data_IF_377582877862
#
_entry.id   IF_377582877862
#
_cell.length_a   1.000
_cell.length_b   1.000
_cell.length_c   1.000
_cell.angle_alpha   90.00
_cell.angle_beta   90.00
_cell.angle_gamma   90.00
#
_symmetry.space_group_name_H-M   'P 1'
#
loop_
_entity.id
_entity.type
_entity.pdbx_description
1 polymer ?
#
# COMPACT_ATOMS: atom_id res chain seq x y z
N UNK A 1 13.53 26.45 -19.64
CA UNK A 1 13.22 26.48 -17.98
C UNK A 1 14.30 25.33 -17.53
N UNK A 2 14.41 25.90 -16.37
CA UNK A 2 15.41 25.84 -15.77
C UNK A 2 15.25 25.01 -14.38
N UNK A 3 15.68 23.68 -14.11
CA UNK A 3 15.49 22.68 -12.72
C UNK A 3 15.35 23.63 -11.84
N UNK A 4 14.42 23.51 -10.98
CA UNK A 4 14.19 24.09 -9.52
C UNK A 4 14.80 23.16 -8.54
N UNK A 5 16.13 23.85 -7.98
CA UNK A 5 17.50 23.68 -7.28
C UNK A 5 16.78 22.71 -5.45
N UNK A 6 15.90 23.14 -5.74
CA UNK A 6 14.84 22.13 -4.30
C UNK A 6 13.98 21.46 -4.67
N UNK A 7 13.97 20.28 -5.79
CA UNK A 7 13.30 19.80 -6.48
C UNK A 7 14.05 18.46 -6.56
N UNK A 8 13.55 17.00 -6.15
CA UNK A 8 14.62 16.06 -6.94
C UNK A 8 13.92 15.27 -7.94
N UNK A 9 14.45 14.97 -8.51
CA UNK A 9 14.32 14.24 -10.18
C UNK A 9 14.50 12.93 -9.83
N UNK A 10 13.76 12.08 -9.88
CA UNK A 10 14.16 10.67 -10.49
C UNK A 10 14.54 10.61 -12.06
N UNK A 11 15.11 9.18 -12.36
CA UNK A 11 15.35 8.50 -13.75
C UNK A 11 14.68 9.97 -15.20
N UNK A 12 15.12 10.27 -15.63
CA UNK A 12 14.09 10.85 -16.77
C UNK A 12 14.46 10.24 -18.22
N UNK A 13 15.35 9.38 -18.46
CA UNK A 13 15.54 9.13 -19.48
C UNK A 13 14.71 7.33 -19.94
N UNK A 14 13.48 7.34 -19.65
CA UNK A 14 12.38 6.77 -19.06
C UNK A 14 11.80 6.75 -20.75
N UNK A 15 12.27 6.17 -21.60
CA UNK A 15 10.86 6.43 -22.94
C UNK A 15 10.05 5.49 -22.91
N UNK A 16 8.49 6.15 -23.05
CA UNK A 16 7.20 4.92 -23.04
C UNK A 16 6.67 5.56 -24.18
N UNK A 17 6.51 4.82 -25.03
CA UNK A 17 6.03 5.13 -26.39
C UNK A 17 4.22 4.87 -25.91
N UNK A 18 3.24 6.09 -26.21
CA UNK A 18 2.21 6.65 -26.10
C UNK A 18 1.21 5.61 -26.47
N UNK A 19 1.35 4.37 -27.27
CA UNK A 19 -0.10 3.71 -27.44
C UNK A 19 0.50 2.62 -26.54
N UNK A 20 1.18 2.34 -25.72
CA UNK A 20 1.45 1.03 -25.29
C UNK A 20 0.13 0.26 -24.42
N UNK A 21 -0.21 -0.80 -24.34
CA UNK A 21 -0.87 -1.76 -23.67
C UNK A 21 -0.50 -2.65 -22.58
N UNK A 22 -0.94 -2.07 -21.85
CA UNK A 22 -0.03 -2.73 -20.58
C UNK A 22 -0.80 -4.06 -20.28
N UNK A 23 -2.14 -4.53 -20.60
CA UNK A 23 -2.57 -6.23 -20.66
C UNK A 23 -1.47 -6.70 -21.99
N UNK A 24 -1.20 -6.16 -23.16
CA UNK A 24 -0.26 -6.33 -24.33
C UNK A 24 1.23 -6.64 -23.92
N UNK A 25 1.79 -6.19 -23.03
CA UNK A 25 3.09 -5.72 -23.05
C UNK A 25 3.32 -7.00 -21.95
N UNK A 26 2.58 -7.20 -21.00
CA UNK A 26 2.47 -8.49 -20.25
C UNK A 26 2.18 -9.63 -20.66
N UNK A 27 0.87 -9.78 -21.60
CA UNK A 27 0.91 -10.94 -22.06
C UNK A 27 1.74 -11.47 -23.56
N UNK A 28 2.54 -10.64 -24.38
CA UNK A 28 3.51 -10.88 -24.74
C UNK A 28 4.79 -11.23 -24.39
N UNK A 29 4.89 -10.83 -22.96
CA UNK A 29 6.26 -11.47 -22.23
C UNK A 29 5.45 -12.59 -21.79
N UNK A 30 4.74 -13.30 -21.22
CA UNK A 30 4.22 -13.84 -20.78
C UNK A 30 4.10 -15.34 -21.89
N UNK A 31 4.06 -15.04 -23.09
CA UNK A 31 4.04 -15.56 -24.18
C UNK A 31 5.06 -16.46 -24.58
N UNK A 32 6.13 -15.43 -24.67
CA UNK A 32 8.07 -15.68 -25.03
C UNK A 32 8.64 -15.95 -23.63
N UNK A 33 7.81 -16.00 -22.70
CA UNK A 33 8.25 -16.96 -21.39
C UNK A 33 7.25 -18.15 -20.90
N UNK A 34 7.02 -18.84 -21.85
CA UNK A 34 5.53 -19.53 -21.52
C UNK A 34 6.04 -20.62 -20.68
N UNK A 35 7.34 -21.16 -20.94
CA UNK A 35 7.73 -22.18 -19.97
C UNK A 35 8.30 -22.33 -18.52
N UNK A 36 8.08 -21.15 -18.09
CA UNK A 36 8.69 -20.63 -17.00
C UNK A 36 7.30 -20.60 -15.92
N UNK A 37 7.70 -20.88 -14.59
CA UNK A 37 6.96 -21.28 -13.87
C UNK A 37 6.50 -19.65 -12.88
N UNK A 38 5.32 -18.80 -13.24
CA UNK A 38 4.92 -18.17 -12.76
C UNK A 38 4.16 -17.67 -11.57
N UNK A 39 3.62 -18.79 -11.10
CA UNK A 39 2.62 -18.91 -9.63
C UNK A 39 3.27 -20.57 -9.17
N UNK A 40 3.27 -20.57 -7.54
CA UNK A 40 3.60 -21.49 -6.83
C UNK A 40 2.60 -21.08 -5.55
N UNK A 41 1.85 -22.08 -5.48
CA UNK A 41 0.99 -22.01 -4.13
C UNK A 41 1.82 -22.83 -3.14
N UNK A 42 2.21 -22.06 -2.46
CA UNK A 42 2.62 -22.74 -0.99
C UNK A 42 1.92 -23.45 -0.24
N UNK A 43 1.02 -23.86 -0.24
CA UNK A 43 0.37 -24.64 0.48
C UNK A 43 0.19 -25.93 -0.07
N UNK A 44 -0.43 -26.05 -1.34
CA UNK A 44 -0.79 -27.48 -2.15
C UNK A 44 0.44 -27.72 -2.78
N UNK A 45 1.86 -26.91 -3.30
CA UNK A 45 2.65 -26.79 -4.11
C UNK A 45 2.80 -26.64 -5.84
N UNK A 46 0.91 -26.70 -5.85
CA UNK A 46 0.29 -26.59 -7.46
C UNK A 46 1.25 -25.49 -7.84
N UNK A 47 1.25 -25.57 -9.29
CA UNK A 47 2.18 -24.75 -10.02
C UNK A 47 1.42 -24.75 -10.97
N UNK A 48 1.90 -23.00 -11.62
CA UNK A 48 0.98 -22.64 -13.41
C UNK A 48 1.94 -21.83 -13.80
N UNK A 49 2.48 -22.38 -15.15
CA UNK A 49 3.55 -21.48 -16.11
C UNK A 49 2.89 -20.10 -16.90
N UNK A 50 3.93 -19.54 -17.06
CA UNK A 50 3.13 -18.76 -17.97
C UNK A 50 2.86 -18.76 -18.97
N UNK A 51 2.83 -19.51 -19.39
CA UNK A 51 1.54 -20.33 -21.02
C UNK A 51 0.73 -20.66 -19.96
N UNK A 52 0.35 -21.02 -19.35
CA UNK A 52 -1.61 -21.55 -18.67
C UNK A 52 -1.62 -20.33 -17.93
N UNK A 53 -0.54 -19.41 -17.56
CA UNK A 53 -1.68 -18.10 -17.23
C UNK A 53 -2.08 -16.90 -18.98
N UNK A 54 -1.07 -17.01 -19.30
CA UNK A 54 -1.68 -16.65 -20.54
C UNK A 54 -2.66 -17.20 -21.17
N UNK A 55 -2.89 -18.56 -21.53
CA UNK A 55 -4.03 -19.08 -21.70
C UNK A 55 -5.13 -18.71 -21.19
N UNK A 56 -5.52 -18.68 -19.87
CA UNK A 56 -6.52 -18.26 -18.67
C UNK A 56 -6.48 -16.79 -19.00
N UNK A 57 -5.99 -15.86 -19.23
CA UNK A 57 -5.96 -14.76 -19.76
C UNK A 57 -7.06 -14.28 -20.85
N UNK A 58 -6.20 -15.03 -22.60
CA UNK A 58 -6.92 -15.12 -23.68
C UNK A 58 -8.35 -15.67 -23.49
N UNK A 59 -8.35 -16.67 -22.82
CA UNK A 59 -10.17 -17.54 -22.56
C UNK A 59 -10.89 -16.54 -21.97
N UNK A 60 -10.55 -16.25 -20.76
CA UNK A 60 -11.46 -15.13 -19.99
C UNK A 60 -11.53 -13.92 -20.79
N UNK A 61 -10.48 -12.91 -22.03
CA UNK A 61 -10.98 -11.68 -22.84
C UNK A 61 -11.35 -12.24 -23.55
N UNK A 62 -11.42 -13.44 -23.96
CA UNK A 62 -12.34 -14.23 -25.03
C UNK A 62 -13.88 -14.12 -24.85
N UNK A 63 -14.12 -14.73 -23.40
CA UNK A 63 -15.33 -14.97 -22.93
C UNK A 63 -16.09 -13.43 -22.39
N UNK A 64 -15.72 -12.40 -21.95
CA UNK A 64 -15.71 -11.34 -21.59
C UNK A 64 -16.23 -10.58 -22.60
N UNK A 65 -15.80 -10.76 -23.97
CA UNK A 65 -16.06 -9.84 -24.92
C UNK A 65 -17.22 -10.48 -25.58
N UNK A 66 -17.51 -11.52 -25.94
CA UNK A 66 -18.25 -12.67 -26.48
C UNK A 66 -20.08 -11.80 -25.21
N UNK A 67 -19.76 -12.01 -23.79
CA UNK A 67 -20.74 -10.92 -23.33
C UNK A 67 -20.60 -9.70 -23.36
N UNK A 68 -19.96 -9.24 -24.41
CA UNK A 68 -20.22 -7.32 -24.99
C UNK A 68 -19.84 -6.58 -24.24
N UNK A 69 -18.63 -7.15 -23.16
CA UNK A 69 -17.57 -6.27 -22.48
C UNK A 69 -16.53 -5.56 -23.22
N UNK A 70 -16.99 -4.33 -23.04
CA UNK A 70 -15.56 -3.71 -24.06
C UNK A 70 -14.95 -2.43 -22.97
N UNK A 71 -13.77 -1.84 -23.90
CA UNK A 71 -13.31 -0.57 -23.61
C UNK A 71 -14.52 0.59 -22.63
N UNK A 72 -13.98 0.58 -21.58
CA UNK A 72 -14.88 1.55 -20.81
C UNK A 72 -15.63 0.78 -19.57
N UNK A 73 -15.96 -0.52 -20.23
CA UNK A 73 -16.78 -1.20 -18.62
C UNK A 73 -15.76 -1.74 -17.52
N UNK A 74 -16.32 -1.55 -16.38
CA UNK A 74 -15.42 -1.92 -15.01
C UNK A 74 -15.56 -3.25 -14.70
N UNK A 75 -15.12 -4.47 -14.90
CA UNK A 75 -15.06 -5.89 -14.02
C UNK A 75 -14.22 -5.44 -13.00
N UNK A 76 -14.98 -6.24 -11.61
CA UNK A 76 -14.67 -6.09 -10.55
C UNK A 76 -14.33 -7.04 -10.28
N UNK A 77 -13.34 -7.80 -9.34
CA UNK A 77 -12.84 -8.52 -8.16
C UNK A 77 -12.79 -8.12 -6.81
N UNK A 78 -13.79 -9.57 -6.50
CA UNK A 78 -14.19 -9.73 -4.73
C UNK A 78 -13.79 -11.06 -4.45
N UNK A 79 -12.85 -11.28 -3.81
CA UNK A 79 -12.23 -12.86 -3.56
C UNK A 79 -11.47 -12.51 -2.70
N UNK A 80 -10.86 -13.55 -1.78
CA UNK A 80 -9.84 -14.09 -0.68
C UNK A 80 -8.21 -14.50 -1.98
N UNK A 81 -7.04 -14.22 -1.48
CA UNK A 81 -6.75 -15.19 -2.18
C UNK A 81 -6.37 -16.33 -2.51
N UNK A 82 -6.02 -16.50 -3.62
CA UNK A 82 -6.56 -17.92 -4.32
C UNK A 82 -5.58 -18.29 -6.05
N UNK A 83 -5.74 -19.52 -6.24
CA UNK A 83 -5.01 -19.01 -7.85
C UNK A 83 -5.93 -18.19 -8.82
N UNK A 84 -7.27 -18.33 -8.72
CA UNK A 84 -8.28 -17.57 -9.66
C UNK A 84 -8.22 -16.20 -8.82
N UNK A 85 -7.52 -15.78 -8.29
CA UNK A 85 -7.17 -14.08 -7.40
C UNK A 85 -6.53 -13.16 -8.05
N UNK A 86 -5.30 -14.03 -8.73
CA UNK A 86 -3.97 -13.14 -9.18
C UNK A 86 -4.58 -12.30 -11.02
N UNK A 87 -5.55 -13.28 -11.31
CA UNK A 87 -6.34 -12.45 -12.70
C UNK A 87 -7.52 -11.38 -12.36
N UNK A 88 -7.23 -11.23 -11.17
CA UNK A 88 -8.85 -10.45 -10.49
C UNK A 88 -9.10 -10.05 -9.00
N UNK A 89 -8.39 -8.69 -8.89
CA UNK A 89 -8.15 -8.08 -7.55
C UNK A 89 -8.85 -6.59 -6.94
N UNK A 90 -9.66 -7.34 -5.38
CA UNK A 90 -9.64 -6.40 -4.07
C UNK A 90 -11.52 -5.94 -3.81
N UNK A 91 -11.21 -6.20 -2.95
CA UNK A 91 -12.36 -6.15 -1.80
C UNK A 91 -12.38 -4.44 -0.92
N UNK A 92 -12.76 -3.57 0.01
CA UNK A 92 -14.08 -3.70 0.72
C UNK A 92 -15.26 -2.98 0.09
N UNK A 93 -16.45 -3.03 -0.01
CA UNK A 93 -17.68 -2.93 -0.90
C UNK A 93 -18.25 -1.81 -1.23
N UNK A 94 -19.09 -1.78 -0.28
CA UNK A 94 -20.70 -0.70 -0.51
C UNK A 94 -20.20 0.16 -1.30
N UNK A 95 -19.40 1.20 -0.45
CA UNK A 95 -19.33 2.10 -1.69
C UNK A 95 -18.46 2.51 -2.38
N UNK A 96 -17.77 1.35 -2.16
CA UNK A 96 -16.53 1.44 -3.31
C UNK A 96 -17.73 0.87 -4.21
N UNK A 97 -18.29 0.12 -4.96
CA UNK A 97 -19.33 -0.16 -5.85
C UNK A 97 -20.16 1.00 -6.02
N UNK A 98 -20.83 1.95 -5.43
CA UNK A 98 -21.41 3.18 -5.83
C UNK A 98 -20.28 3.70 -6.74
N UNK A 99 -19.53 3.81 -6.53
CA UNK A 99 -18.10 4.30 -7.22
C UNK A 99 -17.74 3.92 -8.57
N UNK A 100 -17.77 2.86 -8.85
CA UNK A 100 -17.64 1.93 -9.61
C UNK A 100 -18.52 1.75 -10.74
N UNK A 101 -19.03 1.19 -9.95
CA UNK A 101 -20.36 0.27 -10.72
C UNK A 101 -20.20 -0.68 -11.70
N UNK A 102 -19.40 -1.94 -11.72
CA UNK A 102 -19.17 -2.77 -12.54
C UNK A 102 -20.08 -3.67 -13.41
N UNK A 103 -20.24 -3.96 -14.31
CA UNK A 103 -20.70 -4.77 -15.18
C UNK A 103 -20.79 -6.43 -14.92
N UNK A 104 -19.39 -6.75 -14.51
CA UNK A 104 -19.28 -7.67 -14.15
C UNK A 104 -18.17 -8.19 -12.73
N UNK A 105 -18.86 -9.11 -12.04
CA UNK A 105 -18.42 -9.62 -10.79
C UNK A 105 -17.19 -10.64 -10.74
N UNK A 106 -16.00 -10.80 -10.68
CA UNK A 106 -15.69 -12.21 -10.48
C UNK A 106 -15.32 -12.39 -8.66
N UNK A 107 -16.32 -13.37 -8.22
CA UNK A 107 -15.78 -13.48 -6.88
C UNK A 107 -15.47 -15.12 -6.28
N UNK A 108 -15.49 -15.23 -4.83
CA UNK A 108 -15.24 -16.53 -4.13
C UNK A 108 -16.75 -16.63 -3.84
N UNK A 109 -17.04 -18.19 -3.60
CA UNK A 109 -18.49 -18.73 -2.70
C UNK A 109 -18.38 -17.99 -1.87
N UNK A 110 -17.66 -17.30 -0.84
CA UNK A 110 -17.50 -16.83 0.46
C UNK A 110 -18.14 -14.92 0.08
N UNK A 111 -16.94 -14.49 -0.49
CA UNK A 111 -17.31 -13.20 -0.91
C UNK A 111 -18.81 -12.84 -1.58
N UNK A 112 -19.24 -13.84 -2.87
CA UNK A 112 -20.49 -13.75 -3.21
C UNK A 112 -21.55 -13.84 -2.05
N UNK A 113 -21.41 -15.14 -1.31
CA UNK A 113 -22.89 -15.08 0.06
C UNK A 113 -22.87 -13.46 0.71
N UNK A 114 -21.54 -13.12 0.91
CA UNK A 114 -21.42 -12.02 1.93
C UNK A 114 -21.64 -10.65 1.10
N UNK A 115 -21.71 -10.59 0.13
CA UNK A 115 -21.39 -8.93 -0.85
C UNK A 115 -22.39 -9.03 -1.78
N UNK A 116 -23.33 -10.02 -2.28
CA UNK A 116 -24.17 -9.86 -3.36
C UNK A 116 -25.11 -8.92 -3.19
N UNK A 117 -25.60 -8.86 -1.88
CA UNK A 117 -26.98 -7.86 -1.66
C UNK A 117 -26.50 -6.48 -2.16
N UNK A 118 -25.40 -6.24 -1.94
CA UNK A 118 -24.74 -4.54 -1.63
C UNK A 118 -24.29 -4.42 -3.03
N UNK A 119 -24.17 -5.90 -4.33
CA UNK A 119 -23.67 -5.35 -5.36
C UNK A 119 -25.25 -5.21 -6.27
N UNK A 120 -26.22 -5.98 -5.92
CA UNK A 120 -27.70 -6.05 -6.00
C UNK A 120 -28.71 -4.81 -5.96
N UNK A 121 -27.97 -3.81 -4.68
CA UNK A 121 -28.74 -2.55 -4.26
C UNK A 121 -28.12 -1.49 -5.38
N UNK A 122 -27.10 -1.51 -5.97
CA UNK A 122 -26.24 -0.77 -6.80
C UNK A 122 -26.70 -0.55 -8.44
N UNK A 123 -27.61 -2.16 -8.79
CA UNK A 123 -28.04 -2.37 -10.37
C UNK A 123 -27.07 -2.61 -10.97
N UNK A 124 -25.93 -1.95 -11.04
CA UNK A 124 -24.84 -2.17 -12.08
C UNK A 124 -24.41 -3.52 -12.45
N UNK A 125 -25.09 -4.31 -12.04
CA UNK A 125 -24.10 -5.76 -12.12
C UNK A 125 -25.13 -6.79 -12.87
N UNK A 126 -24.35 -7.31 -13.96
CA UNK A 126 -25.17 -7.77 -15.55
C UNK A 126 -24.85 -9.35 -15.08
N UNK A 127 -23.27 -9.37 -14.47
CA UNK A 127 -23.18 -10.43 -14.28
C UNK A 127 -22.31 -11.64 -12.99
N UNK A 128 -22.10 -12.44 -12.61
CA UNK A 128 -21.87 -13.00 -11.03
C UNK A 128 -20.77 -14.25 -11.46
N UNK A 129 -19.39 -14.31 -11.65
CA UNK A 129 -18.66 -15.32 -12.11
C UNK A 129 -18.30 -15.87 -10.80
N UNK A 130 -18.50 -17.05 -10.34
CA UNK A 130 -17.92 -17.45 -8.96
C UNK A 130 -16.81 -18.77 -9.61
N UNK A 131 -15.99 -18.30 -8.50
CA UNK A 131 -14.72 -19.72 -8.04
C UNK A 131 -15.30 -20.58 -7.28
N UNK A 132 -14.62 -21.66 -7.59
CA UNK A 132 -15.08 -23.42 -7.15
C UNK A 132 -16.15 -23.42 -8.18
N UNK A 133 -16.90 -24.66 -7.66
CA UNK A 133 -17.88 -25.87 -8.18
C UNK A 133 -18.99 -25.89 -7.89
N UNK A 134 -19.23 -25.28 -6.99
CA UNK A 134 -20.82 -25.00 -6.19
C UNK A 134 -21.35 -23.27 -7.50
N UNK A 135 -22.66 -23.68 -8.17
CA UNK A 135 -23.05 -22.75 -8.81
C UNK A 135 -24.02 -22.47 -7.27
N UNK A 136 -24.56 -20.74 -7.16
CA UNK A 136 -25.21 -19.98 -6.14
C UNK A 136 -26.13 -19.18 -7.26
N UNK A 137 -27.13 -18.85 -6.48
CA UNK A 137 -28.73 -17.93 -6.86
C UNK A 137 -27.96 -17.03 -8.54
N UNK A 138 -27.92 -17.84 -9.74
CA UNK A 138 -28.08 -17.51 -11.19
C UNK A 138 -26.48 -17.04 -11.37
N UNK A 139 -25.28 -17.14 -10.50
CA UNK A 139 -24.20 -17.20 -10.55
C UNK A 139 -23.56 -18.01 -12.00
N UNK A 140 -23.13 -17.43 -12.62
CA UNK A 140 -21.90 -18.72 -13.44
C UNK A 140 -20.45 -18.55 -12.86
N UNK A 141 -20.42 -20.24 -12.90
CA UNK A 141 -19.30 -20.75 -12.15
C UNK A 141 -18.21 -20.89 -13.17
N UNK A 142 -17.18 -20.15 -13.07
CA UNK A 142 -15.91 -19.72 -13.76
C UNK A 142 -15.30 -20.80 -14.32
N UNK A 143 -15.40 -22.10 -14.32
CA UNK A 143 -14.94 -22.57 -15.07
C UNK A 143 -16.46 -23.34 -16.38
N UNK A 144 -17.36 -22.77 -16.24
CA UNK A 144 -18.69 -22.56 -17.12
C UNK A 144 -18.87 -21.55 -18.00
N UNK A 145 -17.60 -20.76 -17.30
CA UNK A 145 -17.76 -19.10 -18.16
C UNK A 145 -16.55 -19.51 -19.35
N UNK A 146 -15.44 -20.00 -18.87
CA UNK A 146 -14.53 -20.60 -19.78
C UNK A 146 -15.20 -21.35 -21.47
N UNK A 147 -16.27 -21.15 -21.78
CA UNK A 147 -16.45 -22.03 -22.80
C UNK A 147 -15.51 -22.13 -23.96
N UNK A 148 -15.17 -21.57 -24.50
CA UNK A 148 -13.90 -21.31 -25.70
C UNK A 148 -12.12 -20.69 -25.22
N UNK A 149 -11.82 -21.87 -25.93
CA UNK A 149 -10.10 -21.84 -25.58
C UNK A 149 -9.57 -20.78 -26.63
N UNK A 150 -9.12 -19.94 -26.71
CA UNK A 150 -8.42 -18.74 -27.48
C UNK A 150 -7.13 -19.39 -28.24
N UNK A 151 -6.83 -19.40 -29.63
CA UNK A 151 -5.55 -19.55 -30.06
C UNK A 151 -4.17 -18.68 -29.42
N UNK A 152 -3.37 -18.75 -28.78
CA UNK A 152 -2.80 -17.72 -28.31
C UNK A 152 -2.12 -17.11 -30.00
N UNK A 153 -1.80 -17.01 -30.62
CA UNK A 153 -1.38 -16.88 -31.89
C UNK A 153 -2.18 -15.67 -32.38
N UNK A 154 -3.75 -16.36 -32.00
CA UNK A 154 -4.74 -15.45 -32.89
C UNK A 154 -5.14 -14.52 -31.78
N UNK A 155 -4.63 -14.10 -30.49
CA UNK A 155 -4.77 -13.52 -29.75
C UNK A 155 -4.06 -12.28 -29.70
N UNK A 156 -5.27 -11.19 -29.85
CA UNK A 156 -4.76 -9.29 -29.59
C UNK A 156 -5.23 -9.11 -28.85
N UNK A 157 -5.04 -8.16 -27.52
CA UNK A 157 -5.58 -7.28 -26.93
C UNK A 157 -5.96 -6.15 -27.61
N UNK A 158 -7.19 -5.40 -27.07
CA UNK A 158 -7.82 -4.77 -27.45
C UNK A 158 -7.34 -3.09 -27.20
N UNK A 159 -6.88 -2.39 -28.41
CA UNK A 159 -5.92 -1.29 -28.73
C UNK A 159 -7.07 -0.05 -27.49
N UNK A 160 -5.38 0.13 -26.76
CA UNK A 160 -5.98 1.94 -25.70
C UNK A 160 -4.98 2.99 -26.29
N UNK A 161 -5.03 3.63 -25.61
CA UNK A 161 -4.38 4.80 -25.24
C UNK A 161 -3.64 5.49 -24.17
N UNK A 162 -2.43 4.34 -23.84
CA UNK A 162 -1.83 4.59 -22.50
C UNK A 162 -1.84 5.08 -21.33
N UNK A 163 -1.96 6.81 -21.83
CA UNK A 163 -1.77 7.65 -20.87
C UNK A 163 -2.88 8.11 -20.64
N UNK A 164 -4.20 8.18 -21.01
CA UNK A 164 -5.50 8.44 -21.18
C UNK A 164 -6.25 7.29 -20.24
N UNK A 165 -6.46 5.99 -20.78
CA UNK A 165 -7.28 4.56 -20.60
C UNK A 165 -7.11 4.00 -18.78
N UNK A 166 -7.89 4.32 -18.45
CA UNK A 166 -7.57 3.82 -16.74
C UNK A 166 -7.27 1.95 -17.10
N UNK A 167 -6.64 1.61 -16.98
CA UNK A 167 -6.53 -0.34 -16.35
C UNK A 167 -6.48 -0.45 -15.30
N UNK A 168 -6.79 0.22 -14.34
CA UNK A 168 -6.52 -0.53 -12.30
C UNK A 168 -7.45 0.68 -12.11
N UNK A 169 -8.20 -0.08 -11.56
CA UNK A 169 -8.70 0.93 -10.45
C UNK A 169 -8.31 0.42 -9.19
N UNK A 170 -7.78 1.24 -8.08
CA UNK A 170 -7.14 0.62 -7.04
C UNK A 170 -7.74 1.68 -5.54
N UNK A 171 -8.38 0.99 -4.92
CA UNK A 171 -8.96 1.67 -3.29
C UNK A 171 -8.42 1.86 -2.46
N UNK A 172 -7.92 3.44 -2.52
CA UNK A 172 -7.13 4.17 -1.29
C UNK A 172 -8.30 3.98 -0.42
N UNK A 173 -7.85 3.41 0.89
CA UNK A 173 -8.79 3.84 2.39
C UNK A 173 -8.82 5.42 2.46
N UNK A 174 -7.87 5.84 2.10
CA UNK A 174 -8.14 7.88 2.64
C UNK A 174 -7.86 7.44 4.10
N UNK A 175 -6.98 8.97 4.40
CA UNK A 175 -6.56 8.74 6.03
C UNK A 175 -7.92 8.77 6.90
N UNK A 176 -8.69 9.59 6.28
CA UNK A 176 -10.01 10.38 7.00
C UNK A 176 -11.39 10.62 6.23
N UNK A 177 -11.69 9.57 5.98
CA UNK A 177 -12.88 9.61 4.87
C UNK A 177 -13.14 8.05 4.36
N UNK A 178 -14.57 8.23 3.42
CA UNK A 178 -14.46 7.02 3.13
C UNK A 178 -13.64 6.59 1.83
N UNK A 179 -13.76 5.27 1.30
CA UNK A 179 -12.71 4.56 0.17
C UNK A 179 -12.58 5.61 -0.94
N UNK A 180 -11.35 5.65 -1.34
CA UNK A 180 -11.80 6.53 -2.84
C UNK A 180 -11.35 5.65 -3.91
N UNK A 181 -11.71 5.56 -5.37
CA UNK A 181 -11.58 4.78 -6.86
C UNK A 181 -10.24 5.99 -7.16
N UNK A 182 -9.47 5.15 -6.97
CA UNK A 182 -7.89 5.90 -7.90
C UNK A 182 -8.23 5.16 -9.23
N UNK A 183 -8.07 5.43 -10.46
CA UNK A 183 -7.62 5.49 -11.68
C UNK A 183 -6.17 5.43 -11.61
N UNK A 184 -5.94 4.20 -12.28
CA UNK A 184 -4.31 4.15 -12.76
C UNK A 184 -4.55 3.60 -14.56
N UNK A 185 -3.52 4.27 -15.01
CA UNK A 185 -3.77 4.51 -16.62
C UNK A 185 -2.73 3.34 -16.91
N UNK A 186 -2.54 2.45 -18.08
CA UNK A 186 -1.56 1.79 -18.77
C UNK A 186 -0.48 2.20 -18.77
N UNK A 187 0.28 3.02 -19.02
CA UNK A 187 1.57 3.91 -18.66
C UNK A 187 1.56 3.83 -17.09
N UNK A 188 1.07 4.74 -16.21
CA UNK A 188 1.33 4.25 -15.11
C UNK A 188 1.72 3.37 -13.86
N UNK A 189 1.08 2.22 -15.02
CA UNK A 189 1.10 0.71 -14.47
C UNK A 189 2.47 0.15 -14.68
N UNK A 190 3.09 0.18 -16.04
CA UNK A 190 4.17 -0.30 -17.26
C UNK A 190 5.28 0.41 -16.47
N UNK A 191 4.87 1.77 -16.25
CA UNK A 191 5.95 2.55 -15.51
C UNK A 191 6.32 2.28 -13.83
N UNK A 192 5.37 1.93 -13.03
CA UNK A 192 5.91 1.39 -11.85
C UNK A 192 6.37 0.15 -11.41
N UNK A 193 5.73 -0.86 -12.57
CA UNK A 193 6.34 -2.31 -12.90
C UNK A 193 7.59 -1.98 -12.89
N UNK A 194 8.16 -0.94 -13.82
CA UNK A 194 10.21 -0.58 -13.78
C UNK A 194 10.66 -0.53 -13.02
N UNK A 195 9.86 0.29 -11.88
CA UNK A 195 10.65 0.67 -10.43
C UNK A 195 10.42 -0.54 -10.15
N UNK A 196 10.28 -1.62 -10.38
CA UNK A 196 10.03 -2.97 -9.50
C UNK A 196 11.59 -3.98 -9.62
N UNK A 197 12.07 -4.58 -8.59
CA UNK A 197 13.48 -5.50 -8.51
C UNK A 197 13.32 -6.70 -9.51
N UNK A 198 14.30 -6.93 -10.30
CA UNK A 198 15.16 -8.39 -10.63
C UNK A 198 15.12 -9.11 -10.07
N UNK A 199 15.74 -8.66 -8.84
CA UNK A 199 15.74 -9.73 -7.71
C UNK A 199 15.63 -10.56 -7.00
N UNK A 200 15.92 -11.89 -6.17
CA UNK A 200 14.68 -12.79 -5.59
C UNK A 200 14.71 -11.95 -4.25
N UNK A 201 13.36 -12.08 -4.29
CA UNK A 201 13.32 -10.77 -2.40
C UNK A 201 12.48 -11.42 -1.96
N UNK A 202 12.09 -11.62 -0.79
CA UNK A 202 11.09 -12.25 0.77
C UNK A 202 10.45 -10.92 0.87
N UNK A 203 9.14 -11.07 0.24
CA UNK A 203 8.13 -9.73 0.45
C UNK A 203 7.59 -9.73 1.89
N UNK A 204 7.51 -9.08 2.89
CA UNK A 204 7.56 -9.04 4.17
C UNK A 204 6.52 -7.86 4.59
N UNK A 205 5.48 -7.59 5.33
CA UNK A 205 5.08 -6.14 5.95
C UNK A 205 5.83 -5.98 7.64
N UNK A 206 6.31 -4.81 7.55
CA UNK A 206 7.22 -4.47 8.93
C UNK A 206 6.51 -5.36 10.19
N UNK A 207 5.77 -5.70 10.70
CA UNK A 207 5.07 -6.59 11.60
C UNK A 207 5.85 -8.12 11.74
N UNK A 208 5.39 -8.25 10.15
CA UNK A 208 6.01 -9.94 9.99
C UNK A 208 7.39 -10.04 10.05
N UNK A 209 8.30 -9.11 9.77
CA UNK A 209 9.73 -8.64 10.07
C UNK A 209 9.66 -8.76 12.01
N UNK A 210 9.42 -7.99 12.15
CA UNK A 210 8.91 -7.91 14.14
C UNK A 210 8.96 -9.54 14.65
N UNK A 211 7.79 -9.98 14.33
CA UNK A 211 7.69 -11.26 14.66
C UNK A 211 8.46 -12.40 14.01
N UNK A 212 8.81 -12.64 13.21
CA UNK A 212 9.87 -13.56 12.46
C UNK A 212 11.28 -13.08 13.23
N UNK A 213 11.44 -12.04 13.51
CA UNK A 213 12.91 -12.11 14.48
C UNK A 213 13.06 -12.84 15.57
N UNK A 214 11.78 -13.14 16.23
CA UNK A 214 11.56 -13.37 17.78
C UNK A 214 11.31 -15.46 17.66
N UNK A 215 11.05 -15.06 16.29
CA UNK A 215 10.49 -16.85 15.74
C UNK A 215 11.51 -17.89 15.91
N UNK A 216 11.02 -18.92 16.36
CA UNK A 216 11.99 -20.09 16.76
C UNK A 216 12.22 -20.89 15.25
N UNK A 217 11.28 -20.61 14.01
CA UNK A 217 11.78 -21.20 13.04
C UNK A 217 12.66 -20.44 12.13
N UNK A 218 13.44 -19.15 12.44
CA UNK A 218 14.82 -18.97 11.57
C UNK A 218 15.74 -19.83 12.23
N UNK A 219 15.64 -20.56 13.23
CA UNK A 219 16.53 -21.56 13.87
C UNK A 219 16.20 -22.57 13.07
N UNK A 220 15.38 -22.94 12.88
CA UNK A 220 14.91 -24.27 12.25
C UNK A 220 15.39 -24.66 10.88
N UNK A 221 14.96 -23.52 9.80
CA UNK A 221 14.79 -23.56 8.59
C UNK A 221 16.31 -22.96 7.94
N UNK A 222 16.52 -23.56 6.74
CA UNK A 222 17.63 -23.06 5.87
C UNK A 222 16.85 -21.89 5.52
N UNK A 223 17.64 -20.26 5.46
CA UNK A 223 17.03 -19.57 4.47
C UNK A 223 18.30 -18.66 3.96
N UNK A 224 19.59 -19.57 3.59
CA UNK A 224 20.55 -18.97 2.98
C UNK A 224 20.48 -18.41 1.70
N UNK A 225 18.86 -18.58 1.00
CA UNK A 225 18.63 -18.21 -0.52
C UNK A 225 18.40 -16.36 -0.40
N UNK A 226 17.90 -16.12 1.11
CA UNK A 226 17.30 -15.04 1.55
C UNK A 226 18.18 -13.86 1.40
N UNK A 227 18.46 -13.25 0.31
CA UNK A 227 19.38 -12.16 0.34
C UNK A 227 18.74 -10.63 0.31
N UNK A 228 17.07 -10.48 0.30
CA UNK A 228 17.13 -9.63 -0.13
C UNK A 228 15.51 -9.43 0.68
N UNK A 229 14.99 -8.94 1.50
CA UNK A 229 13.42 -8.72 2.01
C UNK A 229 13.14 -7.09 1.26
N UNK A 230 12.37 -7.01 1.08
CA UNK A 230 11.59 -6.13 0.72
C UNK A 230 10.07 -5.68 1.56
N UNK A 231 9.69 -4.46 2.05
CA UNK A 231 8.62 -4.17 2.87
C UNK A 231 8.67 -2.69 2.44
N UNK A 232 6.79 -2.36 2.59
CA UNK A 232 6.09 -1.07 1.89
C UNK A 232 5.41 -0.49 3.75
N UNK A 233 4.42 -0.24 3.35
CA UNK A 233 3.38 0.52 4.15
C UNK A 233 3.82 1.16 5.20
N UNK A 234 4.39 1.00 6.41
CA UNK A 234 5.54 1.56 7.62
C UNK A 234 6.43 1.58 7.26
N UNK A 235 7.05 2.45 8.19
CA UNK A 235 8.64 2.93 8.44
C UNK A 235 8.37 1.37 9.06
N UNK A 236 10.09 1.24 9.07
CA UNK A 236 10.60 -0.17 9.32
C UNK A 236 11.93 0.19 10.35
N UNK A 237 11.95 0.18 11.38
CA UNK A 237 13.26 0.49 12.88
C UNK A 237 14.30 -0.14 12.01
N UNK A 238 15.32 1.49 12.65
CA UNK A 238 16.79 0.61 12.19
C UNK A 238 17.21 -0.69 12.92
N UNK A 239 16.64 -0.90 14.45
CA UNK A 239 17.18 -1.74 15.38
C UNK A 239 16.69 -3.31 14.81
N UNK A 240 15.29 -3.20 14.21
CA UNK A 240 14.31 -4.29 13.15
C UNK A 240 15.32 -4.78 12.64
N UNK A 241 16.04 -3.60 11.37
CA UNK A 241 16.71 -4.20 10.29
C UNK A 241 17.87 -4.60 10.61
N UNK A 242 18.74 -4.29 11.60
CA UNK A 242 20.05 -4.93 12.11
C UNK A 242 19.89 -6.41 12.67
N UNK A 243 18.65 -6.69 13.67
CA UNK A 243 18.19 -7.54 14.05
C UNK A 243 17.74 -8.93 13.27
N UNK A 244 17.01 -8.42 12.55
CA UNK A 244 16.81 -9.52 11.58
C UNK A 244 17.98 -9.76 10.73
N UNK A 245 18.94 -8.95 10.22
CA UNK A 245 20.19 -9.38 9.67
C UNK A 245 21.01 -10.12 10.41
N UNK A 246 21.13 -9.98 11.31
CA UNK A 246 22.24 -11.11 12.66
C UNK A 246 21.68 -11.95 12.60
N UNK A 247 19.90 -12.23 12.51
CA UNK A 247 19.36 -13.77 12.23
C UNK A 247 19.73 -13.93 11.09
N UNK A 248 19.70 -13.28 10.15
CA UNK A 248 19.61 -14.02 7.96
C UNK A 248 20.72 -13.65 8.20
N UNK A 249 22.31 -14.40 7.91
CA UNK A 249 23.57 -13.67 7.43
C UNK A 249 23.40 -13.56 5.78
N UNK A 250 23.05 -14.36 5.28
CA UNK A 250 22.77 -14.08 3.67
C UNK A 250 22.58 -12.33 3.48
N UNK A 251 21.28 -11.79 4.62
CA UNK A 251 20.38 -10.59 4.35
C UNK A 251 21.65 -9.72 3.96
N UNK A 252 21.67 -9.31 2.38
CA UNK A 252 22.41 -8.17 1.67
C UNK A 252 21.41 -6.70 2.19
N UNK A 253 20.20 -6.58 2.59
CA UNK A 253 19.81 -5.60 2.81
C UNK A 253 18.18 -5.85 3.23
N UNK A 254 17.46 -5.06 4.24
CA UNK A 254 16.15 -4.92 3.83
C UNK A 254 15.42 -3.24 3.35
N UNK A 255 14.82 -3.63 2.13
CA UNK A 255 14.60 -2.43 1.16
C UNK A 255 13.32 -2.04 1.64
N UNK A 256 12.78 -0.53 1.69
CA UNK A 256 12.41 0.45 2.18
C UNK A 256 11.71 0.90 0.71
N UNK A 257 10.14 0.48 0.58
CA UNK A 257 9.43 0.83 -0.59
C UNK A 257 8.66 2.72 -0.12
N UNK A 258 8.77 3.05 -0.32
CA UNK A 258 7.24 4.17 -0.42
C UNK A 258 6.57 4.63 -1.32
N UNK A 259 5.44 4.59 -1.17
CA UNK A 259 4.38 4.48 -2.22
C UNK A 259 2.94 4.47 -1.58
N UNK A 260 1.91 4.43 -2.45
CA UNK A 260 0.27 5.10 -2.39
C UNK A 260 -0.29 4.56 -3.07
N UNK A 261 -1.43 4.63 -3.26
CA UNK A 261 -2.25 4.19 -4.29
C UNK A 261 -2.81 4.89 -5.46
N UNK A 262 -2.48 6.37 -5.08
CA UNK A 262 -2.12 7.51 -5.92
C UNK A 262 -1.03 7.99 -6.31
N UNK A 263 0.01 7.37 -6.16
CA UNK A 263 1.37 7.44 -6.48
C UNK A 263 1.95 6.30 -7.27
N UNK A 264 1.21 5.13 -6.95
CA UNK A 264 2.32 3.72 -7.09
C UNK A 264 3.31 3.96 -6.66
N UNK A 265 4.69 3.29 -6.98
CA UNK A 265 5.70 2.99 -6.23
C UNK A 265 6.86 4.36 -6.57
N UNK A 266 6.39 5.01 -5.73
CA UNK A 266 7.13 6.57 -5.60
C UNK A 266 8.65 6.68 -5.14
N UNK A 267 9.06 5.90 -4.16
CA UNK A 267 10.44 5.73 -3.99
C UNK A 267 11.03 4.51 -3.38
N UNK A 268 12.32 4.13 -3.94
CA UNK A 268 12.57 2.65 -4.53
C UNK A 268 14.28 2.71 -3.68
N UNK A 269 14.69 1.73 -3.04
CA UNK A 269 16.36 1.92 -2.30
C UNK A 269 16.68 1.13 -3.47
N UNK A 270 15.95 0.39 -4.91
CA UNK A 270 17.09 -0.09 -5.80
C UNK A 270 17.35 0.62 -6.76
N UNK A 271 16.53 1.89 -6.85
CA UNK A 271 16.88 2.87 -7.37
C UNK A 271 17.95 3.67 -7.14
N UNK A 272 18.38 3.38 -5.95
CA UNK A 272 19.79 4.25 -5.04
C UNK A 272 20.84 3.74 -5.99
N UNK A 273 21.59 5.11 -6.72
CA UNK A 273 22.41 4.36 -7.71
C UNK A 273 24.10 5.08 -6.85
N UNK A 274 23.26 5.56 -6.00
CA UNK A 274 24.79 6.33 -4.90
C UNK A 274 24.53 5.35 -3.61
N UNK A 275 24.63 3.89 -4.14
CA UNK A 275 24.36 3.11 -2.37
C UNK A 275 23.39 2.95 -1.57
N UNK A 276 23.05 2.04 -0.42
CA UNK A 276 21.54 2.54 0.02
C UNK A 276 21.84 3.05 1.85
N UNK A 277 20.69 3.55 2.28
CA UNK A 277 21.11 4.24 3.43
C UNK A 277 20.01 4.17 4.19
N UNK A 278 20.23 3.59 5.80
CA UNK A 278 19.63 2.71 6.66
C UNK A 278 18.66 4.29 6.38
N UNK A 279 17.03 3.90 6.95
CA UNK A 279 16.23 4.37 7.29
C UNK A 279 15.16 5.36 5.77
N UNK A 280 16.35 4.99 4.96
CA UNK A 280 15.61 5.54 4.07
C UNK A 280 14.63 5.34 3.32
N UNK A 281 13.64 5.61 2.10
CA UNK A 281 12.02 4.78 1.56
C UNK A 281 13.28 5.10 -0.07
N UNK A 282 14.59 5.66 0.56
CA UNK A 282 15.23 5.20 -1.24
C UNK A 282 15.08 6.94 -2.11
N UNK A 283 15.43 6.97 -3.47
CA UNK A 283 15.66 7.78 -4.02
C UNK A 283 14.09 8.40 -5.23
N UNK A 284 13.57 9.06 -5.85
CA UNK A 284 12.69 8.55 -6.22
C UNK A 284 12.79 7.94 -7.60
N UNK A 285 11.80 7.81 -8.00
CA UNK A 285 11.68 6.38 -8.80
C UNK A 285 11.51 7.08 -10.36
N UNK A 286 11.12 5.97 -11.25
CA UNK A 286 11.57 6.16 -12.63
C UNK A 286 10.06 7.62 -13.42
N UNK A 287 10.49 9.01 -13.95
CA UNK A 287 9.84 9.35 -13.98
C UNK A 287 9.27 10.31 -12.97
N UNK A 288 9.46 10.30 -11.58
CA UNK A 288 9.24 11.11 -10.71
C UNK A 288 9.59 12.03 -10.38
N UNK A 289 9.22 13.54 -10.30
CA UNK A 289 9.70 14.66 -9.56
C UNK A 289 8.65 14.68 -8.04
N UNK A 290 9.65 15.10 -7.38
CA UNK A 290 9.42 15.38 -6.00
C UNK A 290 9.88 16.60 -5.37
N UNK A 291 9.25 16.96 -4.29
CA UNK A 291 9.51 18.55 -3.44
C UNK A 291 8.96 18.03 -1.92
N UNK A 292 9.36 18.83 -0.94
CA UNK A 292 9.15 19.13 0.36
C UNK A 292 8.68 20.68 0.40
N UNK A 293 7.56 20.43 0.90
CA UNK A 293 7.05 21.75 1.29
C UNK A 293 6.67 22.34 2.47
N UNK A 294 7.06 23.17 2.98
CA UNK A 294 6.50 23.89 4.32
C UNK A 294 4.98 23.64 4.82
N UNK A 295 4.61 22.77 6.01
CA UNK A 295 3.25 22.93 6.30
C UNK A 295 2.32 24.19 6.17
N UNK A 296 2.40 24.78 6.27
CA UNK A 296 1.72 26.57 6.26
C UNK A 296 2.25 27.28 5.23
N UNK A 297 3.31 27.64 4.71
CA UNK A 297 3.42 28.61 3.92
C UNK A 297 3.78 27.94 2.65
N UNK A 298 3.42 26.69 2.30
CA UNK A 298 3.98 25.43 0.95
C UNK A 298 4.98 26.44 0.36
N UNK A 299 5.76 26.88 0.79
CA UNK A 299 7.23 27.04 -0.23
C UNK A 299 8.18 25.87 0.24
N UNK A 300 9.04 25.45 -1.33
CA UNK A 300 9.77 24.20 -1.28
C UNK A 300 11.02 24.30 0.02
N UNK A 301 11.22 23.33 0.74
CA UNK A 301 12.27 23.05 1.58
C UNK A 301 13.63 22.66 0.68
N UNK A 302 14.65 23.35 1.73
CA UNK A 302 15.96 22.46 1.63
C UNK A 302 16.57 21.12 2.07
N UNK A 303 17.28 20.64 2.01
CA UNK A 303 17.41 18.86 2.63
C UNK A 303 17.35 19.10 3.91
N UNK A 304 16.99 18.36 4.71
CA UNK A 304 16.98 17.70 6.56
C UNK A 304 15.86 18.71 6.74
N UNK A 305 15.06 19.62 6.26
CA UNK A 305 13.73 20.16 6.80
C UNK A 305 12.90 19.03 6.03
N UNK A 306 11.69 19.40 7.05
CA UNK A 306 11.12 18.53 7.62
C UNK A 306 9.49 19.14 6.63
N UNK A 307 8.55 18.56 6.12
CA UNK A 307 7.35 19.49 5.56
C UNK A 307 6.73 18.05 4.76
N UNK A 308 5.38 18.32 3.97
CA UNK A 308 4.60 17.62 3.42
C UNK A 308 5.16 17.17 2.09
N UNK A 309 5.92 15.65 1.78
CA UNK A 309 6.26 15.45 0.60
C UNK A 309 5.00 15.82 -0.27
N UNK A 310 5.21 16.29 -1.73
CA UNK A 310 4.68 16.72 -2.84
C UNK A 310 5.36 15.77 -4.33
N UNK A 311 4.27 15.09 -4.91
CA UNK A 311 5.00 14.12 -6.08
C UNK A 311 4.12 14.49 -6.93
N UNK A 312 5.11 14.61 -8.52
CA UNK A 312 4.62 14.44 -9.69
C UNK A 312 5.07 13.68 -10.42
N UNK A 313 4.50 12.81 -11.52
CA UNK A 313 5.16 11.88 -12.75
C UNK A 313 4.32 11.42 -13.31
N UNK A 314 4.76 10.33 -14.57
CA UNK A 314 3.92 9.72 -15.09
C UNK A 314 2.57 8.63 -14.62
N UNK A 315 3.20 7.83 -13.44
CA UNK A 315 2.33 7.28 -12.76
C UNK A 315 1.48 7.83 -11.85
N UNK A 316 1.35 9.23 -11.59
CA UNK A 316 0.97 9.42 -10.62
C UNK A 316 -1.44 9.39 -10.75
N UNK A 317 -1.97 9.25 -10.18
CA UNK A 317 -3.17 9.35 -10.69
C UNK A 317 -3.39 10.52 -11.21
N UNK A 318 -4.41 10.70 -12.44
CA UNK A 318 -5.35 11.92 -12.73
C UNK A 318 -5.99 12.80 -11.97
N UNK A 319 -7.13 12.12 -11.36
CA UNK A 319 -8.02 12.66 -10.41
C UNK A 319 -8.52 11.31 -9.62
N UNK A 320 -9.33 11.22 -8.59
CA UNK A 320 -10.16 10.16 -8.26
C UNK A 320 -11.42 10.29 -8.71
N UNK A 321 -12.16 8.62 -9.13
CA UNK A 321 -13.30 8.49 -9.62
C UNK A 321 -14.55 9.51 -9.11
N UNK A 322 -15.21 10.05 -9.72
CA UNK A 322 -16.57 11.10 -10.00
C UNK A 322 -15.67 12.31 -9.45
N UNK A 323 -14.55 13.08 -9.62
CA UNK A 323 -13.34 13.98 -9.28
C UNK A 323 -13.85 14.43 -7.15
N UNK A 324 -13.76 13.44 -6.70
CA UNK A 324 -13.82 13.36 -5.25
C UNK A 324 -12.53 13.78 -4.47
N UNK A 325 -12.55 15.18 -4.30
CA UNK A 325 -11.31 15.56 -3.59
C UNK A 325 -10.72 16.55 -4.86
N UNK A 326 -11.11 17.47 -5.36
CA UNK A 326 -10.32 17.91 -6.71
C UNK A 326 -9.03 18.68 -6.23
N UNK A 327 -8.80 19.50 -5.30
CA UNK A 327 -7.87 19.57 -4.76
C UNK A 327 -6.93 19.09 -4.04
N UNK A 328 -6.52 18.16 -4.02
CA UNK A 328 -5.62 16.75 -4.17
C UNK A 328 -4.20 17.09 -4.87
N UNK A 329 -4.47 18.39 -5.69
CA UNK A 329 -3.01 18.82 -6.27
C UNK A 329 -2.52 19.77 -6.10
N UNK A 330 -1.63 20.24 -6.09
CA UNK A 330 -1.16 22.08 -5.81
C UNK A 330 -1.01 22.75 -7.50
N UNK A 331 -0.90 23.97 -7.17
CA UNK A 331 -1.33 24.55 -9.03
C UNK A 331 0.31 24.40 -9.71
N UNK A 332 0.98 23.87 -9.34
CA UNK A 332 1.96 23.23 -10.31
C UNK A 332 1.99 21.76 -10.84
N UNK A 333 0.32 21.26 -9.87
CA UNK A 333 0.20 19.81 -10.75
C UNK A 333 1.25 18.22 -9.82
N UNK A 334 1.96 18.72 -8.75
CA UNK A 334 2.23 18.19 -7.79
C UNK A 334 0.95 17.66 -6.63
N UNK A 335 0.93 16.20 -6.60
CA UNK A 335 -0.50 15.31 -5.65
C UNK A 335 0.03 15.52 -4.75
N UNK A 336 -0.39 16.17 -3.56
CA UNK A 336 -0.39 16.14 -1.73
C UNK A 336 -0.15 15.15 -1.34
N UNK A 337 0.72 14.69 -1.15
CA UNK A 337 0.90 13.34 -0.54
C UNK A 337 -0.06 12.67 0.79
N UNK A 338 -0.05 13.85 1.57
CA UNK A 338 -0.79 13.58 3.04
C UNK A 338 0.88 13.19 4.55
N UNK A 339 1.94 13.28 3.42
CA UNK A 339 2.98 12.48 4.44
C UNK A 339 3.81 13.08 4.68
N UNK A 340 4.13 13.50 5.57
CA UNK A 340 5.46 14.14 6.46
C UNK A 340 7.18 13.56 5.97
N UNK A 341 7.65 14.17 5.38
CA UNK A 341 9.16 13.58 5.43
C UNK A 341 10.10 14.87 4.97
N UNK A 342 11.30 14.65 4.70
CA UNK A 342 12.23 14.93 4.35
C UNK A 342 13.07 14.27 3.30
N UNK A 343 14.06 15.03 2.58
CA UNK A 343 15.10 14.95 1.96
C UNK A 343 16.80 14.78 2.34
N UNK A 344 17.20 14.26 2.12
CA UNK A 344 19.28 14.62 2.40
C UNK A 344 19.94 15.02 1.59
N UNK A 345 21.38 15.69 1.56
CA UNK A 345 21.62 16.21 0.70
C UNK A 345 22.14 15.24 -0.84
N UNK A 346 22.06 14.38 -0.30
CA UNK A 346 22.29 12.87 -1.53
C UNK A 346 21.05 13.09 -2.13
N UNK A 347 19.78 13.15 -2.20
CA UNK A 347 18.26 13.26 -2.28
C UNK A 347 17.70 12.18 -1.83
N UNK A 348 18.04 11.86 -0.89
CA UNK A 348 17.30 10.30 -0.26
C UNK A 348 16.12 10.73 0.41
N UNK A 349 14.77 10.38 0.39
CA UNK A 349 13.77 10.63 0.90
C UNK A 349 13.52 9.96 2.85
N UNK A 350 13.29 10.21 3.59
CA UNK A 350 12.60 9.76 4.64
C UNK A 350 10.73 10.51 5.35
N UNK A 351 10.63 8.89 5.33
CA UNK A 351 8.71 9.19 5.41
C UNK A 351 8.87 9.33 6.82
N UNK A 352 8.36 10.82 7.77
CA UNK A 352 8.40 10.15 8.88
C UNK A 352 7.08 10.02 9.37
N UNK A 353 5.95 10.65 9.38
CA UNK A 353 4.55 10.63 9.22
C UNK A 353 3.50 10.71 8.94
N UNK A 354 1.90 10.87 8.61
CA UNK A 354 1.09 11.42 8.29
C UNK A 354 0.43 12.54 8.69
N UNK A 355 0.49 14.14 7.85
CA UNK A 355 -0.41 15.03 8.57
C UNK A 355 -1.32 15.44 9.43
N UNK A 356 -2.17 14.13 8.81
CA UNK A 356 -3.46 13.77 9.38
C UNK A 356 -3.49 13.14 11.05
N UNK A 357 -2.38 12.18 11.46
CA UNK A 357 -2.02 11.55 12.23
C UNK A 357 -1.01 12.28 13.66
N UNK A 358 -0.84 14.04 13.06
CA UNK A 358 -0.47 14.51 13.84
C UNK A 358 -1.31 15.38 15.35
N UNK A 359 -0.64 14.64 16.31
CA UNK A 359 -1.35 15.20 17.36
C UNK A 359 -1.00 16.47 17.72
N UNK A 360 -2.38 17.27 17.89
CA UNK A 360 -2.29 18.57 17.67
C UNK A 360 -2.61 19.03 19.64
N UNK A 361 -0.79 19.40 19.92
CA UNK A 361 -1.17 19.01 21.31
C UNK A 361 -0.29 20.68 21.69
N UNK A 362 -0.91 21.65 22.23
CA UNK A 362 -0.78 22.92 22.62
C UNK A 362 -0.51 23.73 21.64
N UNK A 363 0.31 24.28 21.42
CA UNK A 363 1.16 25.14 20.36
C UNK A 363 1.95 24.48 19.23
N UNK A 364 1.80 23.14 19.16
CA UNK A 364 2.90 21.98 18.52
C UNK A 364 2.29 21.35 17.67
N UNK A 365 2.37 20.68 16.54
CA UNK A 365 1.93 19.66 16.06
C UNK A 365 2.78 18.34 15.95
N UNK A 366 2.17 17.15 17.22
CA UNK A 366 3.37 16.10 17.63
C UNK A 366 3.11 15.24 16.85
N UNK A 367 3.94 14.09 16.51
CA UNK A 367 3.98 13.00 15.46
C UNK A 367 3.85 11.52 16.78
N UNK A 368 2.55 10.62 16.18
CA UNK A 368 2.64 9.57 17.53
C UNK A 368 4.14 8.76 17.33
N UNK A 369 4.27 8.84 16.01
CA UNK A 369 5.96 7.76 15.71
C UNK A 369 6.91 8.03 16.43
N UNK A 370 6.98 9.73 17.15
CA UNK A 370 8.39 9.85 18.22
C UNK A 370 7.99 9.26 19.53
N UNK A 371 6.59 9.05 19.99
CA UNK A 371 6.32 8.49 21.00
C UNK A 371 6.20 7.27 21.06
N UNK A 372 5.95 6.56 20.07
CA UNK A 372 5.76 5.37 19.75
C UNK A 372 7.29 4.54 19.53
N UNK A 373 8.12 5.84 19.10
CA UNK A 373 9.97 4.99 18.97
C UNK A 373 10.05 4.52 20.38
N UNK A 374 9.96 5.29 21.45
CA UNK A 374 10.28 6.17 22.66
C UNK A 374 10.13 4.71 23.43
N UNK A 375 8.27 4.79 23.02
CA UNK A 375 7.91 3.46 23.94
C UNK A 375 8.02 1.52 23.47
N UNK A 376 8.61 1.64 22.26
CA UNK A 376 9.30 0.94 21.91
C UNK A 376 10.51 0.15 22.39
N UNK A 377 11.44 1.32 22.72
CA UNK A 377 12.73 0.73 23.64
C UNK A 377 12.34 -0.05 25.00
N UNK A 378 10.93 0.29 25.83
CA UNK A 378 10.93 -0.40 26.88
C UNK A 378 10.88 -1.93 26.85
N UNK A 379 11.83 -2.34 27.56
CA UNK A 379 11.67 -3.98 27.33
C UNK A 379 10.21 -4.62 27.64
N UNK A 380 9.44 -3.88 28.81
CA UNK A 380 8.19 -4.74 28.87
C UNK A 380 7.18 -4.34 27.69
N UNK A 381 7.35 -3.19 26.37
CA UNK A 381 6.52 -3.00 25.33
C UNK A 381 6.42 -4.07 24.58
N UNK A 382 4.95 -4.52 23.88
CA UNK A 382 4.92 -5.25 22.95
C UNK A 382 4.94 -4.47 21.43
N UNK A 383 3.65 -4.22 21.18
CA UNK A 383 3.40 -3.09 20.56
C UNK A 383 2.74 -1.73 21.43
N UNK A 384 2.86 -0.69 20.59
CA UNK A 384 2.27 0.73 20.82
C UNK A 384 1.88 1.39 19.80
N UNK A 385 0.53 2.32 20.19
CA UNK A 385 -0.24 2.91 19.35
C UNK A 385 -0.58 4.29 20.07
N UNK A 386 -0.13 5.67 19.35
CA UNK A 386 -0.26 6.55 20.29
C UNK A 386 -1.25 7.33 19.03
N UNK A 387 -2.48 8.13 20.12
CA UNK A 387 -3.62 9.07 19.53
C UNK A 387 -3.45 10.29 20.25
N UNK A 388 -4.07 11.11 19.70
CA UNK A 388 -4.74 12.69 20.15
C UNK A 388 -6.17 12.60 20.82
N UNK A 389 -6.17 12.58 22.26
CA UNK A 389 -7.47 12.57 22.68
C UNK A 389 -7.63 14.08 22.82
N UNK A 390 -8.93 14.32 21.91
CA UNK A 390 -9.69 15.97 22.13
C UNK A 390 -9.49 16.01 23.64
N UNK A 391 -9.05 17.21 23.76
CA UNK A 391 -9.12 18.18 24.85
C UNK A 391 -9.13 19.81 25.15
N UNK A 392 -10.27 20.18 26.31
CA UNK A 392 -10.63 21.63 25.15
C UNK A 392 -9.85 22.77 25.86
N UNK A 393 -9.32 22.60 26.67
CA UNK A 393 -7.64 23.45 26.39
C UNK A 393 -6.85 23.08 25.90
N UNK A 394 -5.79 22.00 25.60
CA UNK A 394 -4.86 21.80 25.07
C UNK A 394 -4.87 21.21 23.67
N UNK A 395 -6.12 21.00 22.47
CA UNK A 395 -6.42 20.93 21.75
C UNK A 395 -6.71 19.38 21.62
N UNK A 396 -5.65 18.32 21.99
CA UNK A 396 -5.06 17.07 21.96
C UNK A 396 -4.35 16.50 22.89
N UNK A 397 -4.21 15.54 23.90
CA UNK A 397 -3.63 14.83 24.76
C UNK A 397 -2.86 13.53 24.26
N UNK A 398 -1.56 13.86 24.01
CA UNK A 398 -1.03 12.17 23.35
C UNK A 398 -1.24 11.38 24.45
N UNK A 399 -1.83 10.41 23.72
CA UNK A 399 -2.44 9.27 24.61
C UNK A 399 -1.34 7.84 23.70
N UNK A 400 -1.03 6.86 24.65
CA UNK A 400 -0.46 5.90 24.05
C UNK A 400 -0.86 4.45 24.79
N UNK A 401 -1.82 3.89 23.48
CA UNK A 401 -1.96 2.38 23.77
C UNK A 401 -0.97 1.42 23.53
N UNK A 402 -0.60 0.54 24.82
CA UNK A 402 0.27 -0.47 25.09
C UNK A 402 -0.54 -2.06 24.85
N UNK A 403 0.61 -2.64 24.31
CA UNK A 403 0.17 -4.03 24.29
C UNK A 403 1.61 -4.55 25.06
N UNK A 404 2.10 -5.29 26.27
CA UNK A 404 2.72 -5.94 26.90
C UNK A 404 3.32 -6.97 25.94
N UNK A 405 4.36 -7.53 26.32
CA UNK A 405 5.45 -8.69 25.93
C UNK A 405 4.51 -9.93 26.77
N UNK A 406 4.33 -11.09 26.75
CA UNK A 406 4.23 -12.00 27.17
C UNK A 406 4.58 -12.36 28.71
N UNK A 407 4.15 -12.49 30.07
CA UNK A 407 4.71 -12.18 31.26
C UNK A 407 5.73 -11.03 31.58
N UNK A 408 5.83 -10.03 31.12
CA UNK A 408 5.76 -8.71 31.51
C UNK A 408 5.22 -7.97 32.11
N UNK A 409 5.48 -6.77 33.39
CA UNK A 409 4.82 -5.75 34.15
C UNK A 409 5.72 -4.44 33.51
N UNK A 410 4.67 -3.52 33.35
CA UNK A 410 4.90 -1.90 33.37
C UNK A 410 3.36 -1.05 33.81
N UNK A 411 4.01 -0.44 34.70
CA UNK A 411 3.22 0.65 35.12
C UNK A 411 2.96 1.95 34.28
N UNK A 412 1.38 2.36 34.08
CA UNK A 412 1.57 3.65 33.43
C UNK A 412 2.51 4.97 33.87
N UNK A 413 2.74 5.23 35.00
CA UNK A 413 3.57 6.08 35.80
C UNK A 413 5.02 5.79 34.97
N UNK A 414 5.57 4.19 35.11
CA UNK A 414 6.67 4.07 34.51
C UNK A 414 6.89 4.18 32.89
N UNK A 415 5.86 4.07 32.37
CA UNK A 415 5.76 4.53 30.79
C UNK A 415 5.81 6.19 30.28
N UNK A 416 4.97 6.93 30.88
CA UNK A 416 5.25 7.84 31.09
C UNK A 416 6.38 8.42 31.37
N UNK A 417 7.11 8.28 32.32
CA UNK A 417 8.54 8.77 32.68
C UNK A 417 9.66 7.92 32.21
N UNK A 418 9.10 7.14 31.54
CA UNK A 418 9.99 7.04 29.94
C UNK A 418 10.13 7.88 29.05
N UNK A 419 8.81 8.46 28.27
CA UNK A 419 8.42 9.12 27.64
C UNK A 419 9.20 10.78 28.41
N UNK A 420 8.63 11.04 29.26
CA UNK A 420 8.98 12.27 29.56
C UNK A 420 10.43 12.42 30.10
N UNK A 421 11.03 11.92 30.21
CA UNK A 421 12.44 11.89 30.50
C UNK A 421 13.55 11.90 28.95
N UNK A 422 13.16 11.60 28.32
CA UNK A 422 13.18 11.76 26.76
C UNK A 422 12.68 12.79 25.76
N UNK A 423 12.02 13.45 26.27
CA UNK A 423 11.42 14.63 25.23
C UNK A 423 11.37 15.93 26.30
N UNK A 424 11.03 16.87 25.24
CA UNK A 424 10.74 18.09 25.76
C UNK A 424 9.65 18.50 26.55
N UNK A 425 9.74 19.33 27.37
CA UNK A 425 7.93 19.83 27.82
C UNK A 425 6.76 20.07 27.45
N UNK A 426 7.05 20.59 26.17
CA UNK A 426 6.03 20.58 25.36
C UNK A 426 5.56 19.19 24.18
N UNK A 427 6.04 18.84 24.73
CA UNK A 427 5.81 16.91 23.69
C UNK A 427 5.68 16.14 24.69
N UNK A 428 5.17 16.20 26.15
CA UNK A 428 5.00 15.31 26.96
C UNK A 428 3.50 14.07 26.60
N UNK A 429 3.41 12.95 27.05
CA UNK A 429 2.93 11.99 27.17
C UNK A 429 1.31 12.58 28.37
N UNK A 430 1.02 13.93 27.76
CA UNK A 430 -0.05 14.01 28.52
C UNK A 430 -1.47 13.59 28.53
N UNK A 431 -1.49 12.48 28.02
CA UNK A 431 -3.22 11.68 28.24
C UNK A 431 -2.67 10.58 28.70
N UNK A 432 -1.62 10.06 29.01
CA UNK A 432 -1.43 8.64 30.16
C UNK A 432 -1.37 7.69 28.73
N UNK A 433 -1.63 6.47 29.71
CA UNK A 433 -1.22 5.56 28.56
C UNK A 433 -2.89 3.93 28.91
N UNK A 434 -2.96 3.08 28.47
CA UNK A 434 -3.97 2.53 27.94
C UNK A 434 -3.50 1.16 28.09
N UNK A 435 -3.43 0.14 28.68
CA UNK A 435 -3.27 -1.18 28.68
C UNK A 435 -4.53 -1.92 27.72
N UNK A 436 -3.72 -2.73 26.96
CA UNK A 436 -4.84 -3.71 25.95
C UNK A 436 -4.34 -4.75 25.06
N UNK A 437 -4.74 -6.11 24.91
CA UNK A 437 -4.26 -7.11 24.77
C UNK A 437 -3.98 -7.50 23.32
N UNK A 438 -4.41 -6.14 22.30
CA UNK A 438 -4.04 -6.02 21.05
C UNK A 438 -4.55 -4.52 20.37
N UNK A 439 -3.65 -4.47 19.46
CA UNK A 439 -4.03 -2.59 18.75
C UNK A 439 -4.92 -2.83 17.43
N UNK A 440 -5.77 -2.33 17.46
CA UNK A 440 -7.15 -2.79 16.54
C UNK A 440 -5.89 -2.42 14.84
N UNK A 441 -6.91 -3.24 13.82
CA UNK A 441 -5.55 -3.01 12.50
C UNK A 441 -6.65 -2.93 11.25
N UNK A 442 -6.88 -1.81 10.48
CA UNK A 442 -7.30 -1.33 9.24
C UNK A 442 -6.73 -2.41 7.78
N UNK A 443 -7.64 -1.97 6.72
CA UNK A 443 -6.50 -2.54 5.46
C UNK A 443 -5.26 -2.00 5.44
N UNK A 444 -4.45 -3.39 4.72
CA UNK A 444 -3.52 -3.08 4.67
C UNK A 444 -2.61 -3.69 6.05
N UNK A 445 -3.12 -4.17 7.11
CA UNK A 445 -2.38 -4.04 8.42
C UNK A 445 -1.91 -3.03 9.57
N UNK A 446 -2.35 -1.71 8.83
CA UNK A 446 -2.06 -0.54 9.60
C UNK A 446 -2.95 -0.28 10.46
N UNK A 447 -2.33 0.01 11.69
CA UNK A 447 -2.88 0.80 12.80
C UNK A 447 -4.32 1.49 12.63
N UNK A 448 -5.42 1.09 13.00
CA UNK A 448 -6.41 1.44 13.28
C UNK A 448 -6.46 2.67 14.23
N UNK A 449 -6.44 3.90 14.03
CA UNK A 449 -6.49 5.26 14.46
C UNK A 449 -7.46 5.65 14.82
N UNK A 450 -8.35 5.44 14.13
CA UNK A 450 -9.79 5.69 14.27
C UNK A 450 -10.55 4.74 15.31
N UNK A 451 -10.21 3.85 15.45
CA UNK A 451 -10.83 2.81 16.77
C UNK A 451 -10.56 3.46 17.62
N UNK A 452 -8.54 3.51 17.82
CA UNK A 452 -8.13 3.96 19.22
C UNK A 452 -8.94 5.39 19.78
N UNK A 453 -9.26 6.25 18.67
CA UNK A 453 -9.29 7.63 19.51
C UNK A 453 -11.08 7.48 19.69
N UNK A 454 -11.56 6.58 18.57
CA UNK A 454 -13.43 6.53 19.24
C UNK A 454 -13.44 5.72 20.94
N UNK A 455 -12.36 4.97 20.93
CA UNK A 455 -12.62 4.67 22.23
C UNK A 455 -11.91 5.04 23.40
N UNK A 456 -11.16 6.44 23.51
CA UNK A 456 -11.08 7.09 24.47
C UNK A 456 -12.10 8.04 24.20
N UNK A 457 -13.29 8.48 23.30
CA UNK A 457 -14.08 9.28 23.11
C UNK A 457 -15.18 8.72 24.11
N UNK A 458 -15.42 7.49 23.87
CA UNK A 458 -16.39 6.41 25.03
C UNK A 458 -15.87 6.15 26.12
N UNK A 459 -14.86 6.13 26.72
CA UNK A 459 -14.19 6.52 27.49
C UNK A 459 -14.71 7.97 28.89
N UNK A 460 -14.86 8.67 27.96
CA UNK A 460 -14.94 10.30 28.35
C UNK A 460 -16.91 10.21 28.81
N UNK A 461 -17.38 9.30 28.35
CA UNK A 461 -19.12 9.31 28.20
C UNK A 461 -19.24 8.72 29.43
N UNK A 462 -18.96 7.89 29.85
CA UNK A 462 -18.93 6.60 31.03
C UNK A 462 -18.48 7.21 32.29
#
# INVERSE_FOLDING_TARGET
MIKNKLYQYGNQNGRVPAHLNFGKEVYDNMVANKDIIAMINADTSEQMTYGEMAQSIADIALSLSRMGIGKGDVVCICSEKNFEFLPTVLDPLAHRVKIVRPKVVFCSQTAFKQHKPVFDEVGSVEHYILYGDQAQDGAILFKDFLTETAALEDFEPVPVNGWEDTAFIVYSSGTTGLPKGVPVTHIGFLLNAQNMTTQEVLQLAPMIITELIKSANLDRYDHSSVNYIVSSSTYIREDAVLAVKKRIPSLVSVLQLYGMSEGGSICNELACTKGYKAGSSGLPGLGFIMKVVDLETRQPLGPNLRGEICIKGPSVMKAYLGNVQPDCKDEEGFLKTGDIGYYDEDGYFFVVNRIKELIKFNDISVAPAEFEDILLQHPAVREVGVVGKPHPVHGELPVAFIVLQSGATASEAELVEHINSRVTYKMRLAGGVRFIDRLPRGAGDKLDRINLTQRLVDEDAN
#
